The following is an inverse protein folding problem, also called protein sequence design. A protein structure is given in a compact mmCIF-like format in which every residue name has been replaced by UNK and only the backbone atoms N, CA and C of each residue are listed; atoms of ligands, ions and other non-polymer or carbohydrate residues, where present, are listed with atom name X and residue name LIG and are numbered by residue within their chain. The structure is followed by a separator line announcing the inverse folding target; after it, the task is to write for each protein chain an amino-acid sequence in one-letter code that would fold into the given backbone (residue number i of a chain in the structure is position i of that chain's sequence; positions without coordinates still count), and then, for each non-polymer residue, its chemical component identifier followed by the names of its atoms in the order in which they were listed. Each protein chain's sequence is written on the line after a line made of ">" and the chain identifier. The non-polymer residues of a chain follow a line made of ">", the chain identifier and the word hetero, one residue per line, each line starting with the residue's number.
data_IF_413336821768
#
_entry.id   IF_413336821768
#
_cell.length_a   1.000
_cell.length_b   1.000
_cell.length_c   1.000
_cell.angle_alpha   90.00
_cell.angle_beta   90.00
_cell.angle_gamma   90.00
#
_symmetry.space_group_name_H-M   'P 1'
#
loop_
_entity.id
_entity.type
_entity.pdbx_description
1 polymer ?
#
# COMPACT_ATOMS: atom_id res chain seq x y z
N UNK A 1 -39.26 43.77 22.38
CA UNK A 1 -39.30 43.21 23.70
C UNK A 1 -38.86 42.32 23.94
N UNK A 2 -37.84 41.58 24.48
CA UNK A 2 -36.76 42.29 25.68
C UNK A 2 -35.26 41.69 25.40
N UNK A 3 -34.61 42.83 25.93
CA UNK A 3 -33.23 42.21 26.19
C UNK A 3 -32.68 41.26 27.16
N UNK A 4 -31.70 40.80 27.01
CA UNK A 4 -30.95 39.81 27.71
C UNK A 4 -29.54 39.14 27.62
N UNK A 5 -28.22 39.86 27.63
CA UNK A 5 -26.70 40.17 27.50
C UNK A 5 -26.94 39.02 29.09
N UNK A 6 -25.82 37.98 29.19
CA UNK A 6 -25.28 36.84 30.07
C UNK A 6 -23.64 36.83 29.19
N UNK A 7 -22.99 37.21 30.50
CA UNK A 7 -21.19 37.39 30.11
C UNK A 7 -20.46 35.99 30.86
N UNK A 8 -19.71 35.82 30.33
CA UNK A 8 -18.72 35.09 30.62
C UNK A 8 -18.35 33.24 30.07
N UNK A 9 -17.19 32.73 29.71
CA UNK A 9 -15.81 33.41 30.00
C UNK A 9 -15.15 32.36 28.96
N UNK A 10 -13.75 33.38 28.89
CA UNK A 10 -12.95 32.61 28.03
C UNK A 10 -11.67 31.34 28.97
N UNK A 11 -11.75 30.20 27.85
CA UNK A 11 -11.23 28.74 28.81
C UNK A 11 -9.73 29.00 27.52
N UNK A 12 -9.59 29.77 27.99
CA UNK A 12 -7.30 30.01 27.46
C UNK A 12 -7.31 28.54 28.42
N UNK A 13 -6.77 27.45 27.30
CA UNK A 13 -6.51 26.08 27.90
C UNK A 13 -4.75 26.39 27.85
N UNK A 14 -4.33 26.69 28.99
CA UNK A 14 -2.92 26.59 29.35
C UNK A 14 -2.10 25.49 29.07
N UNK A 15 -1.21 25.08 27.91
CA UNK A 15 -0.60 24.18 27.89
C UNK A 15 0.44 23.92 29.04
N UNK A 16 0.06 22.54 29.77
CA UNK A 16 1.01 22.45 30.98
C UNK A 16 2.41 22.03 30.59
N UNK A 17 2.79 22.95 30.76
CA UNK A 17 4.40 22.38 30.94
C UNK A 17 4.80 20.74 31.02
N UNK A 18 5.23 20.53 30.66
CA UNK A 18 5.47 19.02 31.16
C UNK A 18 6.67 19.08 32.37
N UNK A 19 6.26 18.12 33.61
CA UNK A 19 7.07 18.46 34.98
C UNK A 19 8.14 18.22 34.47
N UNK A 20 9.50 18.31 35.24
CA UNK A 20 11.27 17.63 34.75
C UNK A 20 11.00 16.57 35.66
N UNK A 21 11.81 15.34 34.51
CA UNK A 21 11.72 14.33 35.27
C UNK A 21 12.55 13.95 36.65
N UNK A 22 12.01 14.26 37.78
CA UNK A 22 12.92 14.02 38.99
C UNK A 22 14.50 13.10 38.86
N UNK A 23 15.06 13.07 39.47
CA UNK A 23 15.94 12.29 39.39
C UNK A 23 16.35 11.25 40.58
N UNK A 24 15.95 10.06 40.36
CA UNK A 24 16.03 9.06 41.56
C UNK A 24 16.91 9.65 42.78
N UNK A 25 16.04 10.14 44.10
CA UNK A 25 16.86 10.69 44.59
C UNK A 25 17.42 9.16 45.38
N UNK A 26 19.07 8.80 45.37
CA UNK A 26 19.15 7.77 46.21
C UNK A 26 18.88 8.26 47.80
N UNK A 27 18.55 7.49 48.65
CA UNK A 27 18.31 7.66 50.06
C UNK A 27 19.71 7.67 50.61
N UNK A 28 19.91 8.14 51.67
CA UNK A 28 21.24 9.17 51.92
C UNK A 28 21.84 7.49 52.78
N UNK A 29 23.12 6.95 52.04
CA UNK A 29 23.59 6.03 52.62
C UNK A 29 23.94 6.66 53.84
N UNK A 30 23.79 6.07 55.32
CA UNK A 30 23.87 6.32 56.54
C UNK A 30 25.83 6.66 57.01
N UNK A 31 26.01 7.83 57.01
CA UNK A 31 26.68 8.04 57.95
C UNK A 31 27.15 6.45 58.80
N UNK A 32 28.91 5.94 58.70
CA UNK A 32 28.80 4.98 59.76
C UNK A 32 28.80 5.73 60.55
N UNK A 33 27.25 5.21 61.42
CA UNK A 33 27.01 5.53 62.98
C UNK A 33 27.55 5.24 63.93
N UNK A 34 28.06 4.12 63.69
CA UNK A 34 29.24 3.20 64.82
C UNK A 34 30.20 3.98 65.26
N UNK A 35 29.86 4.61 66.26
CA UNK A 35 31.24 4.87 67.40
C UNK A 35 31.21 3.69 68.12
N UNK A 36 32.71 3.16 67.62
CA UNK A 36 33.61 1.69 68.07
C UNK A 36 32.69 1.41 69.18
N UNK A 37 32.04 0.51 69.77
CA UNK A 37 31.79 0.43 71.28
C UNK A 37 33.01 0.02 72.36
N UNK A 38 33.74 0.49 72.52
CA UNK A 38 34.37 0.24 73.20
C UNK A 38 34.04 0.00 74.87
N UNK A 39 34.24 -1.37 75.20
CA UNK A 39 33.29 -2.00 76.43
C UNK A 39 34.56 -1.26 77.43
N UNK A 40 33.59 -0.45 78.39
CA UNK A 40 34.24 -0.12 79.60
C UNK A 40 35.29 -0.82 80.41
N UNK A 41 36.11 -0.92 80.55
CA UNK A 41 37.23 -1.40 81.53
C UNK A 41 36.44 -1.58 83.19
N UNK A 42 36.11 -2.06 84.02
CA UNK A 42 35.83 -2.15 84.82
C UNK A 42 36.67 -1.21 85.79
N UNK A 43 36.09 -0.07 86.44
CA UNK A 43 37.17 0.99 87.56
C UNK A 43 36.92 -0.03 89.00
N UNK A 44 38.21 -0.51 89.12
CA UNK A 44 38.31 -0.65 90.34
C UNK A 44 37.70 0.59 91.49
N UNK A 45 37.22 0.21 92.60
CA UNK A 45 36.11 1.21 93.33
C UNK A 45 37.09 2.01 93.61
N UNK A 46 37.07 3.40 93.19
CA UNK A 46 37.71 4.27 93.95
C UNK A 46 37.28 5.12 95.12
N UNK A 47 36.79 5.38 96.52
CA UNK A 47 36.63 5.75 97.55
C UNK A 47 36.58 7.52 97.50
N UNK A 48 35.87 8.43 96.76
CA UNK A 48 35.90 9.49 98.13
C UNK A 48 34.24 10.05 97.26
N UNK A 49 33.10 10.65 98.51
CA UNK A 49 32.28 11.58 98.31
C UNK A 49 31.03 11.63 97.48
N UNK A 50 30.28 11.28 98.26
CA UNK A 50 28.60 11.58 97.56
C UNK A 50 28.84 13.06 96.56
N UNK A 51 28.09 12.70 95.10
CA UNK A 51 27.80 13.86 94.52
C UNK A 51 27.08 13.36 93.37
N UNK A 52 25.28 13.82 93.69
CA UNK A 52 24.23 14.10 92.67
C UNK A 52 24.51 13.65 91.69
N UNK A 53 24.01 12.75 91.07
CA UNK A 53 22.94 12.28 89.50
C UNK A 53 22.88 13.55 88.89
N UNK A 54 23.68 13.80 88.10
CA UNK A 54 23.62 14.91 86.94
C UNK A 54 24.53 15.20 86.14
N UNK A 55 24.93 14.37 85.10
CA UNK A 55 26.25 14.52 84.36
C UNK A 55 27.25 14.99 84.53
N UNK A 56 28.17 13.55 85.19
CA UNK A 56 29.65 13.54 85.17
C UNK A 56 30.19 12.51 84.22
N UNK A 57 30.29 13.34 82.87
CA UNK A 57 31.18 12.99 81.71
C UNK A 57 32.54 12.16 82.56
N UNK A 58 32.43 10.65 82.14
CA UNK A 58 33.12 9.88 82.78
C UNK A 58 34.88 10.68 81.41
N UNK A 59 35.65 10.92 81.92
CA UNK A 59 36.96 11.25 81.00
C UNK A 59 37.42 10.00 80.91
N UNK A 60 37.86 9.92 79.41
CA UNK A 60 38.52 8.54 79.16
C UNK A 60 39.99 8.86 79.37
N UNK A 61 40.14 7.66 79.59
CA UNK A 61 42.09 7.08 79.68
C UNK A 61 42.78 7.40 78.37
N UNK A 62 44.05 7.93 78.42
CA UNK A 62 44.43 8.61 77.39
C UNK A 62 44.35 6.74 76.32
N UNK A 63 44.98 5.83 76.81
CA UNK A 63 44.96 4.79 75.80
C UNK A 63 43.73 4.14 75.44
N UNK A 64 42.44 4.35 75.72
CA UNK A 64 41.14 4.14 75.61
C UNK A 64 41.13 5.45 74.40
N UNK A 65 41.59 6.72 74.17
CA UNK A 65 41.26 7.53 73.28
C UNK A 65 42.39 7.29 71.94
N UNK A 66 43.14 6.90 72.27
CA UNK A 66 43.99 6.10 71.56
C UNK A 66 43.23 5.22 70.57
N UNK A 67 42.98 4.10 71.33
CA UNK A 67 42.30 2.98 70.47
C UNK A 67 40.91 2.84 69.93
N UNK A 68 40.56 4.35 70.08
CA UNK A 68 38.89 4.82 69.70
C UNK A 68 39.23 5.72 68.70
N UNK A 69 40.24 6.40 68.54
CA UNK A 69 40.62 7.33 67.31
C UNK A 69 41.58 5.75 66.29
N UNK A 70 42.08 5.32 66.59
CA UNK A 70 42.59 4.35 65.51
C UNK A 70 42.00 3.46 65.46
N UNK A 71 40.33 3.03 65.72
CA UNK A 71 39.71 2.85 65.53
C UNK A 71 38.88 3.40 64.15
N UNK A 72 38.65 4.72 64.67
CA UNK A 72 37.92 5.54 64.03
C UNK A 72 38.39 5.95 62.23
N UNK A 73 39.51 5.93 62.72
CA UNK A 73 40.72 6.00 61.33
C UNK A 73 40.40 4.83 60.44
N UNK A 74 41.14 3.67 61.18
CA UNK A 74 40.59 2.52 60.32
C UNK A 74 39.09 2.51 59.48
N UNK A 75 38.01 2.60 60.58
CA UNK A 75 37.11 2.71 59.59
C UNK A 75 36.79 3.50 58.59
N UNK A 76 37.25 5.00 58.68
CA UNK A 76 37.57 5.70 57.39
C UNK A 76 37.77 5.60 56.70
N UNK A 77 39.56 4.61 57.10
CA UNK A 77 40.25 4.23 55.76
C UNK A 77 39.32 2.92 54.55
N UNK A 78 38.65 2.16 55.48
CA UNK A 78 37.82 1.31 55.32
C UNK A 78 36.50 1.30 54.44
N UNK A 79 35.93 2.49 54.66
CA UNK A 79 35.23 3.24 53.77
C UNK A 79 35.31 3.76 53.03
N UNK A 80 36.78 4.68 52.98
CA UNK A 80 36.78 4.99 51.46
C UNK A 80 37.23 4.08 50.64
N UNK A 81 38.45 2.89 50.63
CA UNK A 81 38.37 2.21 49.93
C UNK A 81 37.27 0.87 49.17
N UNK A 82 35.77 0.71 49.95
CA UNK A 82 34.43 0.51 49.76
C UNK A 82 33.89 1.38 48.83
N UNK A 83 34.20 2.37 49.49
CA UNK A 83 33.49 3.79 48.29
C UNK A 83 34.64 3.96 47.24
N UNK A 84 35.61 4.23 46.65
CA UNK A 84 36.51 3.83 45.92
C UNK A 84 36.36 2.10 44.94
N UNK A 85 36.15 1.17 45.71
CA UNK A 85 35.20 0.33 44.93
C UNK A 85 33.95 0.21 44.39
N UNK A 86 32.99 0.87 45.01
CA UNK A 86 32.36 1.40 44.35
C UNK A 86 32.23 2.66 43.01
N UNK A 87 32.68 3.15 43.63
CA UNK A 87 33.26 3.76 41.88
C UNK A 87 33.59 3.48 41.15
N UNK A 88 34.34 2.64 41.54
CA UNK A 88 35.17 1.66 40.12
C UNK A 88 34.41 0.52 39.55
N UNK A 89 33.53 -0.06 40.22
CA UNK A 89 32.13 -1.06 39.78
C UNK A 89 31.54 -0.13 39.28
N UNK A 90 30.62 1.31 39.55
CA UNK A 90 29.91 1.97 38.72
C UNK A 90 30.67 2.41 37.33
N UNK A 91 32.13 2.88 37.13
CA UNK A 91 32.50 3.24 35.87
C UNK A 91 32.33 1.92 35.24
N UNK A 92 32.88 0.72 35.47
CA UNK A 92 32.71 -0.38 35.32
C UNK A 92 31.24 -1.12 34.51
N UNK A 93 30.14 -0.73 34.83
CA UNK A 93 29.26 -1.39 35.07
C UNK A 93 28.63 -0.15 33.91
N UNK A 94 28.75 1.30 33.71
CA UNK A 94 28.46 2.51 32.98
C UNK A 94 29.08 1.44 31.46
N UNK A 95 30.49 1.80 31.61
CA UNK A 95 31.30 1.84 30.22
C UNK A 95 30.62 0.09 29.58
N UNK A 96 30.18 -0.84 30.38
CA UNK A 96 29.93 -2.51 29.61
C UNK A 96 28.21 -1.61 29.30
N UNK A 97 27.01 -0.49 30.12
CA UNK A 97 25.98 -0.54 29.58
C UNK A 97 26.24 0.18 28.62
N UNK A 98 26.98 1.08 28.10
CA UNK A 98 26.94 2.27 26.65
C UNK A 98 27.89 1.49 25.62
N UNK A 99 28.79 -0.17 25.99
CA UNK A 99 28.74 -0.47 25.18
C UNK A 99 28.21 -1.70 24.64
N UNK A 100 26.85 -2.15 25.02
CA UNK A 100 25.75 -3.22 25.24
C UNK A 100 24.76 -2.18 24.24
N UNK A 101 24.66 -0.89 25.34
CA UNK A 101 23.75 -0.35 24.17
C UNK A 101 24.26 0.29 22.63
N UNK A 102 25.41 0.28 22.42
CA UNK A 102 26.39 0.62 21.39
C UNK A 102 26.31 -0.47 20.28
N UNK A 103 26.31 -1.68 20.61
CA UNK A 103 26.00 -2.91 19.98
C UNK A 103 24.11 -3.01 19.88
N UNK A 104 23.67 -2.68 20.71
CA UNK A 104 21.97 -2.96 20.43
C UNK A 104 21.88 -2.04 19.31
N UNK A 105 22.40 -0.79 19.30
CA UNK A 105 21.34 0.14 18.57
C UNK A 105 22.36 -0.18 16.90
N UNK A 106 23.35 -0.39 16.58
CA UNK A 106 24.16 -0.60 15.62
C UNK A 106 23.28 -2.22 14.81
N UNK A 107 23.15 -2.87 15.62
CA UNK A 107 22.50 -3.99 15.31
C UNK A 107 20.37 -3.89 14.81
N UNK A 108 20.00 -2.79 15.49
CA UNK A 108 18.59 -2.25 14.96
C UNK A 108 19.20 -1.58 13.82
N UNK A 109 19.78 -0.69 13.59
CA UNK A 109 20.31 0.29 12.30
C UNK A 109 20.18 -0.63 11.17
N UNK A 110 21.29 -1.35 11.72
CA UNK A 110 21.38 -2.52 10.09
C UNK A 110 19.81 -3.19 9.85
N UNK A 111 19.43 -3.92 10.59
CA UNK A 111 18.19 -4.32 10.53
C UNK A 111 16.97 -3.79 9.48
N UNK A 112 17.17 -2.34 10.88
CA UNK A 112 16.24 -1.58 9.79
C UNK A 112 16.72 -1.15 8.42
N UNK A 113 17.47 -0.96 8.51
CA UNK A 113 18.24 -0.65 6.29
C UNK A 113 18.04 -1.63 5.73
N UNK A 114 18.21 -2.81 6.07
CA UNK A 114 17.18 -4.26 5.38
C UNK A 114 16.20 -4.14 4.60
N UNK A 115 15.46 -3.80 6.41
CA UNK A 115 13.97 -3.55 5.49
C UNK A 115 13.72 -2.58 5.19
N UNK A 116 14.24 -1.19 4.98
CA UNK A 116 14.16 0.06 4.30
C UNK A 116 14.23 -0.55 2.89
N UNK A 117 15.35 -1.36 2.28
CA UNK A 117 15.74 -1.81 1.19
C UNK A 117 14.12 -2.75 0.63
N UNK A 118 14.01 -3.60 1.73
CA UNK A 118 13.29 -4.33 1.14
C UNK A 118 12.07 -3.67 0.83
N UNK A 119 11.20 -2.82 1.61
CA UNK A 119 10.13 -2.25 1.37
C UNK A 119 10.17 -1.45 0.48
N UNK A 120 11.30 -0.48 -0.54
CA UNK A 120 11.72 -0.03 -1.65
C UNK A 120 11.48 -0.93 -2.32
N UNK A 121 11.74 -2.01 -2.66
CA UNK A 121 12.46 -2.60 -3.64
C UNK A 121 10.35 -2.82 -3.65
N UNK A 122 9.37 -3.40 -2.80
CA UNK A 122 8.12 -3.63 -3.01
C UNK A 122 7.69 -2.39 -3.39
N UNK A 123 7.70 -1.28 -3.33
CA UNK A 123 7.14 0.16 -3.56
C UNK A 123 7.51 -0.25 -5.35
N UNK A 124 8.60 0.42 -5.76
CA UNK A 124 9.35 0.41 -7.18
C UNK A 124 8.34 -0.73 -7.74
N UNK A 125 8.01 -1.43 -7.43
CA UNK A 125 7.61 -2.82 -8.34
C UNK A 125 5.90 -2.68 -8.63
N UNK A 126 5.32 -2.33 -7.23
CA UNK A 126 4.21 -1.77 -7.48
C UNK A 126 3.94 -0.71 -7.68
N UNK A 127 4.68 0.37 -7.84
CA UNK A 127 4.63 1.31 -8.97
C UNK A 127 4.59 1.28 -10.16
N UNK A 128 5.63 0.27 -10.72
CA UNK A 128 5.93 -0.18 -12.09
C UNK A 128 4.52 -0.37 -13.04
N UNK A 129 3.85 -1.34 -12.00
CA UNK A 129 3.03 -2.47 -12.45
C UNK A 129 1.75 -1.85 -12.40
N UNK A 130 1.38 -0.58 -11.54
CA UNK A 130 0.14 0.37 -11.63
C UNK A 130 0.30 1.41 -13.30
N UNK A 131 1.67 2.05 -13.27
CA UNK A 131 1.87 2.40 -14.62
C UNK A 131 1.82 1.48 -15.39
N UNK A 132 2.19 0.31 -15.53
CA UNK A 132 1.51 -0.89 -16.64
C UNK A 132 0.06 -0.82 -17.11
N UNK A 133 -0.69 -0.92 -15.56
CA UNK A 133 -1.72 -1.58 -15.89
C UNK A 133 -2.22 0.04 -16.48
N UNK A 134 -2.39 1.28 -16.06
CA UNK A 134 -2.83 1.94 -16.52
C UNK A 134 -2.48 2.43 -17.96
N UNK A 135 -1.07 2.09 -18.44
CA UNK A 135 -1.27 2.21 -20.02
C UNK A 135 -1.67 1.15 -20.64
N UNK A 136 -1.72 -0.11 -20.48
CA UNK A 136 -2.77 -1.25 -20.82
C UNK A 136 -4.01 -0.99 -21.08
N UNK A 137 -4.86 -0.49 -20.12
CA UNK A 137 -6.15 -0.13 -19.98
C UNK A 137 -6.29 1.18 -20.84
N UNK A 138 -5.57 1.75 -20.87
CA UNK A 138 -5.77 2.94 -22.25
C UNK A 138 -5.73 2.49 -23.49
N UNK A 139 -4.31 1.64 -23.90
CA UNK A 139 -4.19 0.38 -25.11
C UNK A 139 -5.83 0.11 -25.70
N UNK A 140 -6.36 -0.91 -24.21
CA UNK A 140 -7.48 -1.42 -24.29
C UNK A 140 -8.71 -0.32 -24.89
N UNK A 141 -8.94 0.37 -24.24
CA UNK A 141 -9.71 1.51 -24.00
C UNK A 141 -9.72 2.20 -25.72
N UNK A 142 -8.97 2.26 -26.08
CA UNK A 142 -8.60 2.62 -27.59
C UNK A 142 -9.00 1.38 -29.04
N UNK A 143 -8.89 0.56 -28.29
CA UNK A 143 -9.00 -0.78 -29.07
C UNK A 143 -10.67 -1.28 -28.97
N UNK A 144 -11.52 -0.52 -27.36
CA UNK A 144 -13.18 -0.82 -27.57
C UNK A 144 -13.38 0.20 -28.83
N UNK A 145 -13.02 1.54 -28.64
CA UNK A 145 -13.29 2.42 -29.07
C UNK A 145 -13.32 2.26 -30.96
N UNK A 146 -12.35 2.08 -31.19
CA UNK A 146 -12.62 0.86 -33.10
C UNK A 146 -13.18 -0.18 -32.79
N UNK A 147 -13.81 -1.11 -32.26
CA UNK A 147 -14.74 -1.91 -31.78
C UNK A 147 -16.09 -0.74 -32.35
N UNK A 148 -16.43 -0.05 -31.18
CA UNK A 148 -17.85 0.80 -31.69
C UNK A 148 -17.91 1.11 -32.79
N UNK A 149 -16.55 1.79 -32.87
CA UNK A 149 -17.17 2.40 -34.56
C UNK A 149 -17.40 1.76 -35.66
N UNK A 150 -16.71 0.23 -35.44
CA UNK A 150 -16.62 -0.50 -36.64
C UNK A 150 -17.91 -0.98 -36.56
N UNK A 151 -18.52 -1.01 -35.52
CA UNK A 151 -19.90 -1.77 -34.99
C UNK A 151 -20.58 -0.21 -35.90
N UNK A 152 -20.74 0.84 -35.62
CA UNK A 152 -21.74 2.28 -36.27
C UNK A 152 -21.04 1.83 -37.65
N UNK A 153 -20.18 1.54 -38.33
CA UNK A 153 -19.67 1.83 -39.73
C UNK A 153 -20.78 0.33 -40.62
N UNK A 154 -21.03 -0.26 -39.83
CA UNK A 154 -22.33 -1.56 -40.56
C UNK A 154 -23.63 -0.81 -40.66
N UNK A 155 -24.11 0.19 -39.54
CA UNK A 155 -25.31 0.83 -39.96
C UNK A 155 -26.28 1.08 -41.07
N UNK A 156 -24.94 1.73 -41.92
CA UNK A 156 -25.22 2.28 -43.54
C UNK A 156 -25.69 0.82 -44.20
N UNK A 157 -24.22 0.07 -44.44
CA UNK A 157 -24.70 -0.74 -45.03
C UNK A 157 -25.83 -1.81 -45.25
N UNK A 158 -26.04 -2.16 -43.67
CA UNK A 158 -27.16 -2.69 -42.95
C UNK A 158 -28.99 -2.41 -43.85
N UNK A 159 -28.85 -0.97 -43.28
CA UNK A 159 -29.61 -0.50 -44.11
C UNK A 159 -30.04 -0.21 -45.04
N UNK A 160 -28.70 -0.20 -46.34
CA UNK A 160 -28.90 -0.40 -47.51
C UNK A 160 -29.45 -1.74 -48.27
N UNK A 161 -29.23 -2.83 -47.24
CA UNK A 161 -29.71 -4.19 -48.06
C UNK A 161 -31.02 -4.19 -47.75
N UNK A 162 -31.37 -3.87 -46.98
CA UNK A 162 -32.86 -4.40 -45.96
C UNK A 162 -33.49 -3.26 -46.82
N UNK A 163 -33.23 -2.00 -47.70
CA UNK A 163 -34.14 -0.96 -48.45
C UNK A 163 -34.66 -2.12 -49.80
N UNK A 164 -33.01 -2.29 -50.58
CA UNK A 164 -32.78 -3.28 -51.70
C UNK A 164 -33.84 -4.11 -51.65
N UNK A 165 -33.67 -5.33 -50.50
CA UNK A 165 -34.63 -6.26 -50.26
C UNK A 165 -35.88 -5.86 -50.40
N UNK A 166 -36.40 -4.77 -49.56
CA UNK A 166 -37.86 -4.20 -50.12
C UNK A 166 -38.03 -3.69 -51.37
N UNK A 167 -37.27 -2.91 -52.03
CA UNK A 167 -37.57 -2.94 -53.33
C UNK A 167 -37.69 -3.89 -54.22
N UNK A 168 -37.46 -5.18 -53.61
CA UNK A 168 -37.63 -6.08 -54.15
C UNK A 168 -38.75 -7.17 -54.35
N UNK A 169 -39.77 -7.06 -52.86
CA UNK A 169 -40.40 -7.31 -52.56
C UNK A 169 -41.84 -6.42 -53.59
N UNK A 170 -41.62 -4.94 -53.92
CA UNK A 170 -42.10 -4.36 -54.24
C UNK A 170 -42.73 -4.58 -56.30
N UNK A 171 -42.06 -5.34 -56.41
CA UNK A 171 -41.90 -5.98 -58.15
C UNK A 171 -43.28 -6.44 -58.60
N UNK A 172 -44.10 -6.10 -59.25
CA UNK A 172 -44.94 -6.97 -59.89
C UNK A 172 -45.09 -7.66 -60.73
N UNK A 173 -45.53 -8.55 -60.46
CA UNK A 173 -45.83 -10.25 -61.31
C UNK A 173 -45.65 -10.09 -62.68
N UNK A 174 -44.93 -10.89 -63.58
CA UNK A 174 -44.13 -11.90 -63.33
C UNK A 174 -43.13 -11.54 -62.67
N UNK A 175 -42.92 -10.54 -62.78
CA UNK A 175 -40.66 -10.15 -62.00
C UNK A 175 -40.83 -10.36 -60.65
N UNK A 176 -41.88 -10.37 -59.98
CA UNK A 176 -41.73 -11.05 -58.55
C UNK A 176 -41.04 -12.19 -58.07
N UNK A 177 -39.76 -12.33 -58.45
CA UNK A 177 -39.24 -13.72 -58.32
C UNK A 177 -38.12 -13.51 -57.04
N UNK A 178 -37.77 -14.53 -56.84
CA UNK A 178 -36.00 -15.07 -55.89
C UNK A 178 -35.08 -14.85 -56.98
N UNK A 179 -34.45 -14.03 -57.26
CA UNK A 179 -33.64 -14.00 -58.69
C UNK A 179 -31.82 -13.97 -56.96
N UNK A 180 -31.16 -14.56 -58.30
CA UNK A 180 -29.61 -14.63 -57.68
C UNK A 180 -29.28 -13.15 -57.05
N UNK A 181 -29.58 -11.92 -56.99
CA UNK A 181 -29.45 -11.11 -56.33
C UNK A 181 -30.68 -10.56 -54.58
N UNK A 182 -30.91 -11.02 -54.66
CA UNK A 182 -32.05 -11.58 -53.58
C UNK A 182 -31.62 -12.52 -52.74
N UNK A 183 -30.64 -13.35 -53.19
CA UNK A 183 -30.02 -14.95 -52.61
C UNK A 183 -28.93 -14.00 -52.23
N UNK A 184 -28.18 -13.16 -52.77
CA UNK A 184 -26.69 -12.79 -52.30
C UNK A 184 -27.31 -11.03 -51.17
N UNK A 185 -28.20 -10.67 -51.38
CA UNK A 185 -28.62 -9.72 -50.38
C UNK A 185 -28.88 -10.21 -48.85
N UNK A 186 -29.71 -11.13 -48.91
CA UNK A 186 -29.85 -11.94 -47.69
C UNK A 186 -29.10 -12.62 -47.20
N UNK A 187 -27.95 -13.43 -47.92
CA UNK A 187 -26.44 -13.60 -47.21
C UNK A 187 -25.95 -12.65 -46.29
N UNK A 188 -25.99 -11.02 -47.10
CA UNK A 188 -25.12 -9.96 -46.93
C UNK A 188 -25.95 -9.44 -45.62
N UNK A 189 -27.38 -9.50 -45.40
CA UNK A 189 -28.27 -8.90 -44.10
C UNK A 189 -27.91 -9.60 -43.17
N UNK A 190 -28.07 -10.90 -43.17
CA UNK A 190 -27.23 -12.15 -42.27
C UNK A 190 -25.94 -12.13 -41.76
N UNK A 191 -24.96 -12.04 -42.64
CA UNK A 191 -23.34 -11.75 -42.42
C UNK A 191 -23.20 -10.67 -41.77
N UNK A 192 -24.14 -9.20 -42.25
CA UNK A 192 -23.86 -7.97 -41.14
C UNK A 192 -24.17 -8.01 -40.14
N UNK A 193 -25.90 -8.97 -39.52
CA UNK A 193 -25.98 -9.10 -38.23
C UNK A 193 -24.94 -9.66 -37.21
N UNK A 194 -24.89 -10.97 -38.07
CA UNK A 194 -24.02 -11.83 -37.48
C UNK A 194 -22.33 -10.98 -36.79
N UNK A 195 -21.81 -10.06 -37.59
CA UNK A 195 -20.91 -9.27 -37.47
C UNK A 195 -21.14 -8.62 -36.12
N UNK A 196 -22.25 -8.05 -36.32
CA UNK A 196 -22.95 -6.65 -35.54
C UNK A 196 -22.69 -7.40 -33.72
N UNK A 197 -23.65 -8.80 -33.73
CA UNK A 197 -23.66 -9.56 -32.78
C UNK A 197 -21.99 -9.99 -31.91
N UNK A 198 -21.09 -10.49 -33.05
CA UNK A 198 -19.86 -10.58 -32.42
C UNK A 198 -18.99 -9.55 -31.85
N UNK A 199 -19.18 -8.36 -32.61
CA UNK A 199 -18.34 -7.22 -32.26
C UNK A 199 -19.36 -6.71 -30.97
N UNK A 200 -20.87 -6.47 -30.53
CA UNK A 200 -21.21 -6.56 -29.28
C UNK A 200 -21.01 -7.15 -28.24
N UNK A 201 -20.69 -8.65 -28.89
CA UNK A 201 -20.42 -9.17 -27.46
C UNK A 201 -18.58 -9.42 -26.76
N UNK A 202 -17.91 -8.57 -28.31
CA UNK A 202 -16.55 -8.32 -28.09
C UNK A 202 -16.67 -6.99 -27.07
N UNK A 203 -17.20 -5.84 -27.14
CA UNK A 203 -17.27 -4.69 -26.77
C UNK A 203 -17.38 -4.79 -25.29
N UNK A 204 -18.24 -6.05 -24.57
CA UNK A 204 -18.82 -6.75 -23.41
C UNK A 204 -17.45 -6.88 -23.20
N UNK A 205 -16.67 -7.95 -23.33
CA UNK A 205 -15.71 -8.66 -23.13
C UNK A 205 -14.38 -7.28 -22.89
N UNK A 206 -14.26 -6.61 -23.58
CA UNK A 206 -13.36 -5.45 -23.62
C UNK A 206 -13.76 -4.65 -22.29
N UNK A 207 -15.24 -4.06 -22.24
CA UNK A 207 -15.02 -3.40 -20.58
C UNK A 207 -15.47 -3.90 -19.58
N UNK A 208 -15.36 -5.22 -19.57
CA UNK A 208 -15.47 -5.98 -18.62
C UNK A 208 -13.71 -6.38 -17.96
N UNK A 209 -12.94 -6.53 -19.20
CA UNK A 209 -11.57 -6.52 -18.79
C UNK A 209 -11.16 -5.09 -18.49
N UNK A 210 -11.31 -3.76 -19.20
CA UNK A 210 -10.69 -2.63 -18.39
C UNK A 210 -11.66 -2.67 -17.11
N UNK A 211 -12.30 -2.67 -16.65
CA UNK A 211 -12.40 -3.25 -15.48
C UNK A 211 -12.28 -3.75 -14.31
N UNK A 212 -11.66 -4.98 -14.71
CA UNK A 212 -10.74 -5.94 -14.16
C UNK A 212 -9.63 -5.22 -13.79
N UNK A 213 -8.94 -4.69 -14.85
CA UNK A 213 -7.48 -3.97 -14.66
C UNK A 213 -7.58 -2.86 -13.75
N UNK A 214 -8.88 -2.00 -13.61
CA UNK A 214 -9.12 -1.10 -13.22
C UNK A 214 -8.94 -1.24 -11.68
N UNK A 215 -10.06 -2.26 -11.23
CA UNK A 215 -9.83 -3.23 -9.75
C UNK A 215 -8.64 -3.37 -9.56
N UNK A 216 -7.38 -4.04 -10.55
CA UNK A 216 -6.46 -4.66 -10.12
C UNK A 216 -5.73 -3.03 -9.32
N UNK A 217 -5.46 -2.51 -10.40
CA UNK A 217 -4.42 -0.91 -10.51
C UNK A 217 -4.70 -0.40 -8.62
N UNK A 218 -6.01 -0.45 -8.75
CA UNK A 218 -6.36 0.03 -7.12
C UNK A 218 -5.78 -0.91 -5.97
N UNK A 219 -6.06 -1.85 -6.34
CA UNK A 219 -5.20 -2.70 -5.21
C UNK A 219 -3.86 -2.67 -5.11
N UNK A 220 -3.36 -2.59 -5.91
CA UNK A 220 -1.75 -1.96 -6.52
C UNK A 220 -1.65 -1.01 -5.70
N UNK A 221 -1.93 -0.17 -5.82
CA UNK A 221 -2.54 1.19 -5.68
C UNK A 221 -2.25 1.73 -4.10
N UNK A 222 -3.09 0.70 -3.33
CA UNK A 222 -3.39 0.69 -2.10
C UNK A 222 -2.01 0.35 -1.18
N UNK A 223 -1.95 -1.11 -1.69
CA UNK A 223 -0.63 -1.43 -0.86
C UNK A 223 0.88 -0.57 -1.34
N UNK A 224 1.05 0.04 -2.50
CA UNK A 224 2.03 1.10 -2.76
C UNK A 224 2.09 2.15 -2.06
N UNK A 225 0.65 2.83 -1.15
CA UNK A 225 0.84 3.28 -0.56
C UNK A 225 1.25 3.02 1.18
N UNK A 226 0.75 1.93 1.51
CA UNK A 226 0.81 1.00 2.65
C UNK A 226 2.41 1.05 2.50
N UNK A 227 2.87 1.05 1.51
CA UNK A 227 4.62 0.73 1.52
C UNK A 227 5.61 2.08 1.38
N UNK A 228 5.08 3.05 0.62
CA UNK A 228 5.29 4.41 1.35
C UNK A 228 5.47 5.05 2.08
N UNK A 229 4.36 4.38 3.29
CA UNK A 229 3.95 5.16 4.22
C UNK A 229 4.91 4.33 5.45
N UNK A 230 4.78 3.34 5.27
CA UNK A 230 5.77 2.66 5.96
C UNK A 230 7.59 2.51 5.75
N UNK A 231 8.05 3.17 4.53
CA UNK A 231 9.40 3.26 3.79
C UNK A 231 9.32 4.88 4.66
N UNK A 232 8.77 5.76 4.92
CA UNK A 232 8.75 7.01 4.85
C UNK A 232 8.87 6.89 6.76
N UNK A 233 7.81 6.28 7.75
CA UNK A 233 8.07 5.91 8.91
C UNK A 233 9.67 4.98 9.50
N UNK A 234 10.12 4.14 8.64
CA UNK A 234 11.29 3.75 8.32
C UNK A 234 12.61 4.10 8.45
N UNK A 235 12.69 5.61 7.32
CA UNK A 235 13.37 5.84 7.05
C UNK A 235 13.67 7.40 8.36
N UNK A 236 12.70 7.46 8.65
CA UNK A 236 12.59 8.80 9.89
C UNK A 236 13.71 7.52 11.59
N UNK A 237 12.89 6.78 11.19
CA UNK A 237 13.58 5.50 12.37
C UNK A 237 14.68 5.27 12.64
N UNK A 238 15.61 5.29 11.42
CA UNK A 238 16.76 4.95 11.41
C UNK A 238 17.83 6.29 11.74
N UNK A 239 17.17 7.28 11.58
CA UNK A 239 17.85 8.64 11.92
C UNK A 239 17.96 8.95 13.41
N UNK A 240 17.53 7.71 14.25
CA UNK A 240 17.57 7.71 15.89
C UNK A 240 18.78 7.08 16.55
N UNK A 241 19.12 8.07 17.56
CA UNK A 241 20.22 7.29 18.05
C UNK A 241 19.67 8.03 19.67
N UNK A 242 20.65 7.10 20.47
CA UNK A 242 20.69 6.70 21.92
C UNK A 242 20.53 8.04 22.48
N UNK A 243 20.83 9.16 21.56
CA UNK A 243 20.90 10.45 22.36
C UNK A 243 19.79 11.73 22.06
N UNK A 244 18.92 10.38 21.70
CA UNK A 244 17.57 11.06 20.87
C UNK A 244 16.83 11.78 21.82
N UNK A 245 16.10 12.93 22.28
CA UNK A 245 15.70 13.64 23.43
C UNK A 245 14.15 13.47 23.18
N UNK A 246 13.93 13.00 22.07
CA UNK A 246 12.45 12.83 21.69
C UNK A 246 12.18 11.23 21.56
N UNK A 247 12.55 10.37 22.98
CA UNK A 247 12.20 9.03 23.17
C UNK A 247 11.83 8.30 24.04
N UNK A 248 10.54 8.05 23.93
CA UNK A 248 9.94 8.19 25.24
C UNK A 248 9.52 6.43 25.34
N UNK A 249 9.73 5.69 26.25
CA UNK A 249 9.15 4.18 26.55
C UNK A 249 7.85 4.37 26.52
N UNK A 250 7.01 3.93 25.75
CA UNK A 250 5.39 3.42 26.07
C UNK A 250 5.34 1.88 26.09
N UNK A 251 4.17 1.94 27.62
CA UNK A 251 4.15 1.11 28.41
C UNK A 251 3.87 -0.14 27.26
N UNK A 252 2.71 0.19 26.01
CA UNK A 252 2.34 -0.26 24.71
C UNK A 252 3.11 -1.16 23.66
N UNK A 253 4.29 -0.74 23.60
CA UNK A 253 5.04 -0.74 22.66
C UNK A 253 5.94 -1.92 22.53
N UNK A 254 5.65 -2.78 23.50
CA UNK A 254 6.02 -4.11 23.30
C UNK A 254 4.57 -5.34 23.13
N UNK A 255 3.28 -4.67 22.89
CA UNK A 255 2.31 -5.63 22.33
C UNK A 255 2.07 -5.95 21.05
N UNK A 256 2.19 -6.87 20.89
CA UNK A 256 2.40 -7.93 19.52
C UNK A 256 0.48 -7.96 19.27
N UNK A 257 0.06 -7.23 18.36
CA UNK A 257 -1.50 -7.36 17.90
C UNK A 257 -1.40 -8.78 17.38
N UNK A 258 -2.36 -9.81 18.05
CA UNK A 258 -2.86 -11.09 17.66
C UNK A 258 -2.97 -11.22 16.10
N UNK A 259 -3.83 -10.37 15.10
CA UNK A 259 -3.76 -9.49 13.77
C UNK A 259 -2.31 -8.84 13.47
N UNK A 260 -1.55 -8.90 13.67
CA UNK A 260 -0.56 -8.14 12.87
C UNK A 260 -0.10 -9.30 11.69
N UNK A 261 0.47 -8.43 10.60
CA UNK A 261 0.83 -9.03 9.71
C UNK A 261 2.63 -9.42 9.76
N UNK A 262 2.91 -10.82 9.38
CA UNK A 262 4.14 -11.26 9.24
C UNK A 262 5.04 -10.42 8.48
N UNK A 263 6.50 -10.54 8.39
CA UNK A 263 7.26 -9.98 7.08
C UNK A 263 6.96 -10.84 6.38
N UNK A 264 6.51 -12.28 6.10
CA UNK A 264 6.48 -13.32 5.27
C UNK A 264 5.40 -13.23 4.15
N UNK A 265 4.10 -12.59 5.43
CA UNK A 265 2.47 -12.70 4.86
C UNK A 265 3.29 -10.95 3.78
N UNK A 266 3.24 -9.88 4.31
CA UNK A 266 3.13 -8.53 3.83
C UNK A 266 4.13 -8.89 2.42
N UNK A 267 5.15 -9.35 2.37
CA UNK A 267 6.09 -9.66 1.24
C UNK A 267 5.10 -10.88 0.24
N UNK A 268 4.08 -11.85 0.92
CA UNK A 268 3.28 -12.69 0.20
C UNK A 268 2.22 -11.78 -0.64
N UNK A 269 1.52 -10.28 0.07
CA UNK A 269 0.52 -9.86 -0.35
C UNK A 269 1.14 -9.23 -1.37
N UNK A 270 1.87 -8.20 -1.38
CA UNK A 270 2.51 -7.40 -2.31
C UNK A 270 3.03 -8.23 -3.72
N UNK A 271 3.69 -10.01 -3.59
CA UNK A 271 3.94 -10.49 -4.45
C UNK A 271 2.54 -11.06 -5.08
N UNK A 272 1.34 -11.09 -4.25
CA UNK A 272 0.38 -11.52 -5.14
C UNK A 272 -0.75 -10.68 -5.77
N UNK A 273 -0.73 -9.21 -5.25
CA UNK A 273 -0.92 -7.67 -6.11
C UNK A 273 -0.13 -7.91 -7.57
N UNK A 274 1.35 -7.93 -7.50
CA UNK A 274 1.61 -8.24 -8.73
C UNK A 274 1.39 -9.16 -9.79
N UNK A 275 1.27 -9.87 -9.35
CA UNK A 275 1.13 -11.70 -9.90
C UNK A 275 -0.22 -11.51 -10.54
N UNK A 276 -1.22 -10.74 -10.08
CA UNK A 276 -2.75 -10.40 -10.31
C UNK A 276 -2.83 -9.22 -11.50
N UNK A 277 -1.57 -8.59 -11.18
CA UNK A 277 -1.67 -6.81 -12.17
C UNK A 277 -1.05 -7.61 -13.63
N UNK A 278 -0.27 -8.36 -13.92
CA UNK A 278 0.14 -9.33 -14.50
C UNK A 278 -0.38 -10.03 -15.21
N UNK A 279 -1.37 -11.06 -14.42
CA UNK A 279 -2.27 -11.59 -15.42
C UNK A 279 -3.70 -10.81 -15.93
N UNK A 280 -4.14 -9.83 -15.59
CA UNK A 280 -5.02 -8.75 -15.96
C UNK A 280 -4.61 -8.25 -17.18
N UNK A 281 -3.03 -7.84 -17.10
CA UNK A 281 -2.31 -6.91 -18.55
C UNK A 281 -2.36 -8.36 -19.10
N UNK A 282 -1.87 -9.43 -19.19
CA UNK A 282 -1.83 -10.46 -20.16
C UNK A 282 -3.02 -10.60 -20.40
N UNK A 283 -4.35 -10.88 -19.96
CA UNK A 283 -5.39 -10.88 -20.61
C UNK A 283 -6.18 -9.84 -21.35
N UNK A 284 -5.78 -8.69 -20.92
CA UNK A 284 -6.02 -7.17 -21.62
C UNK A 284 -4.77 -6.99 -23.42
N UNK A 285 -4.07 -7.94 -23.32
CA UNK A 285 -3.21 -8.22 -24.32
C UNK A 285 -3.43 -9.16 -25.34
N UNK A 286 -3.66 -10.35 -24.96
CA UNK A 286 -4.55 -11.08 -25.67
C UNK A 286 -5.85 -10.82 -26.38
N UNK A 287 -6.75 -9.93 -25.51
CA UNK A 287 -8.00 -9.58 -25.81
C UNK A 287 -7.91 -8.63 -26.87
N UNK A 288 -6.63 -7.66 -27.25
CA UNK A 288 -6.65 -6.31 -28.16
C UNK A 288 -6.23 -7.30 -29.33
N UNK A 289 -5.08 -8.58 -29.06
CA UNK A 289 -4.48 -9.22 -30.48
C UNK A 289 -6.28 -9.65 -30.72
N UNK A 290 -6.72 -10.58 -30.24
CA UNK A 290 -8.23 -11.16 -30.85
C UNK A 290 -8.71 -10.13 -31.22
N UNK A 291 -9.27 -8.84 -30.78
CA UNK A 291 -10.21 -7.77 -31.07
C UNK A 291 -8.93 -7.23 -33.13
N UNK A 292 -8.33 -7.23 -33.03
CA UNK A 292 -7.62 -6.94 -34.16
C UNK A 292 -7.69 -7.83 -35.22
N UNK A 293 -7.53 -9.65 -34.60
CA UNK A 293 -7.97 -10.64 -35.84
C UNK A 293 -9.53 -10.38 -35.88
N UNK A 294 -10.60 -9.84 -34.86
CA UNK A 294 -11.82 -9.82 -35.47
C UNK A 294 -12.32 -8.61 -36.35
N UNK A 295 -11.80 -7.85 -36.04
CA UNK A 295 -12.22 -6.33 -37.57
C UNK A 295 -11.47 -6.71 -38.63
N UNK A 296 -10.55 -7.62 -38.68
CA UNK A 296 -9.92 -7.53 -39.82
C UNK A 296 -10.87 -8.74 -41.03
N UNK A 297 -11.14 -9.72 -39.72
CA UNK A 297 -11.86 -10.94 -40.47
C UNK A 297 -13.20 -10.34 -41.10
N UNK A 298 -13.87 -9.22 -40.03
CA UNK A 298 -14.90 -8.58 -40.85
C UNK A 298 -15.48 -8.20 -41.75
N UNK A 299 -14.07 -7.07 -41.77
CA UNK A 299 -13.63 -6.19 -42.74
C UNK A 299 -13.94 -7.35 -44.08
N UNK A 300 -13.00 -8.20 -44.54
CA UNK A 300 -12.41 -9.11 -45.22
C UNK A 300 -14.14 -9.94 -45.54
N UNK A 301 -14.74 -10.19 -44.59
CA UNK A 301 -16.10 -11.30 -44.96
C UNK A 301 -16.99 -10.26 -45.85
N UNK A 302 -17.11 -8.64 -45.04
CA UNK A 302 -17.92 -7.64 -45.59
C UNK A 302 -17.59 -7.64 -47.25
N UNK A 303 -16.34 -7.84 -47.11
CA UNK A 303 -16.13 -7.09 -48.87
C UNK A 303 -15.80 -8.04 -49.55
N UNK A 304 -16.21 -9.23 -49.57
CA UNK A 304 -15.84 -10.30 -50.23
C UNK A 304 -17.85 -10.90 -50.37
N UNK A 305 -18.36 -10.37 -49.22
CA UNK A 305 -20.31 -10.48 -50.08
C UNK A 305 -20.58 -9.18 -50.59
N UNK A 306 -19.66 -8.46 -50.50
CA UNK A 306 -20.10 -7.27 -51.54
C UNK A 306 -19.65 -7.34 -52.64
N UNK A 307 -18.86 -8.02 -53.12
CA UNK A 307 -18.08 -8.27 -54.48
C UNK A 307 -19.16 -9.47 -54.71
N UNK A 308 -20.02 -10.50 -54.13
CA UNK A 308 -20.50 -10.91 -55.04
C UNK A 308 -22.08 -10.41 -54.99
N UNK A 309 -22.41 -9.74 -53.90
CA UNK A 309 -23.33 -8.77 -54.84
C UNK A 309 -23.94 -7.73 -55.60
N UNK A 310 -22.54 -7.37 -55.51
CA UNK A 310 -22.54 -6.13 -57.26
C UNK A 310 -22.29 -7.11 -58.24
N UNK A 311 -21.45 -8.34 -58.27
CA UNK A 311 -21.42 -9.18 -59.41
C UNK A 311 -23.33 -9.55 -59.92
N UNK A 312 -23.62 -10.39 -58.72
CA UNK A 312 -25.39 -10.88 -58.92
C UNK A 312 -26.00 -9.72 -59.01
N UNK A 313 -25.84 -8.40 -58.92
CA UNK A 313 -26.19 -7.14 -59.37
C UNK A 313 -26.13 -6.97 -61.41
N UNK A 314 -24.82 -6.65 -61.64
CA UNK A 314 -24.10 -6.79 -62.73
C UNK A 314 -24.85 -7.68 -64.08
N UNK A 315 -25.17 -8.80 -63.29
CA UNK A 315 -25.35 -10.24 -64.33
C UNK A 315 -26.93 -9.89 -64.55
N UNK A 316 -27.77 -10.01 -63.26
CA UNK A 316 -29.01 -9.14 -63.59
C UNK A 316 -29.51 -7.87 -64.79
N UNK A 317 -28.53 -6.90 -64.21
CA UNK A 317 -28.98 -6.00 -65.41
C UNK A 317 -28.50 -6.43 -66.74
N UNK A 318 -27.36 -7.36 -67.10
CA UNK A 318 -27.33 -7.90 -68.37
C UNK A 318 -28.02 -8.75 -69.28
N UNK A 319 -28.87 -9.18 -68.24
CA UNK A 319 -30.27 -10.47 -68.51
C UNK A 319 -31.26 -9.34 -68.76
N UNK A 320 -31.19 -8.42 -67.87
CA UNK A 320 -32.60 -7.57 -68.05
C UNK A 320 -32.58 -6.71 -69.51
N UNK A 321 -31.11 -6.43 -69.54
CA UNK A 321 -30.78 -5.53 -70.99
C UNK A 321 -31.03 -6.15 -72.35
N UNK A 322 -30.59 -7.98 -72.44
CA UNK A 322 -30.68 -8.65 -73.19
C UNK A 322 -32.21 -8.45 -73.65
N UNK A 323 -32.78 -9.24 -72.10
CA UNK A 323 -34.44 -9.30 -72.42
C UNK A 323 -35.31 -8.42 -73.09
N UNK A 324 -34.93 -7.30 -72.66
CA UNK A 324 -35.76 -5.99 -72.91
C UNK A 324 -35.21 -5.83 -74.69
N UNK A 325 -33.76 -5.96 -74.95
CA UNK A 325 -33.73 -5.83 -76.56
C UNK A 325 -34.17 -6.76 -76.95
N UNK A 326 -34.65 -8.27 -76.65
CA UNK A 326 -35.21 -9.28 -77.45
C UNK A 326 -36.45 -8.79 -77.79
N UNK A 327 -37.45 -8.48 -76.82
CA UNK A 327 -38.77 -7.62 -76.97
C UNK A 327 -38.59 -6.54 -77.55
N UNK A 328 -38.15 -5.27 -77.71
CA UNK A 328 -37.78 -4.57 -78.61
C UNK A 328 -38.14 -4.82 -79.67
N UNK A 329 -36.99 -5.94 -80.38
CA UNK A 329 -36.62 -6.39 -81.58
C UNK A 329 -38.28 -7.38 -82.43
N UNK A 330 -38.41 -7.88 -81.35
CA UNK A 330 -39.46 -8.90 -81.59
C UNK A 330 -40.93 -8.02 -82.03
N UNK A 331 -40.88 -6.94 -81.10
CA UNK A 331 -42.27 -5.42 -81.68
C UNK A 331 -41.56 -5.10 -82.81
N UNK A 332 -40.91 -4.93 -83.19
CA UNK A 332 -40.43 -4.21 -84.73
C UNK A 332 -40.73 -5.68 -85.85
N UNK A 333 -40.96 -6.13 -85.54
CA UNK A 333 -41.33 -7.23 -86.27
C UNK A 333 -42.89 -7.52 -86.80
N UNK A 334 -43.38 -7.22 -85.19
CA UNK A 334 -44.75 -7.14 -85.47
C UNK A 334 -45.73 -6.37 -85.70
N UNK A 335 -45.37 -4.94 -85.33
CA UNK A 335 -45.24 -3.71 -86.10
C UNK A 335 -45.34 -3.59 -87.53
#
# INVERSE_FOLDING_TARGET
>A
EDAGAGAGGGGGSAMALPDEPQHPVLPPVPLPGRICDVVRSERPRSCCGMAMAGFRTAKYQLPEWHRRNAGVCYEALAAGEEADRGRAEAKHLMKQAASSAQRAQQCSKATLGQRLQDVDFWRVELQKEIMELDAETNLLAAQKLRLERALDATEVPYAVVIDNLECRERRQPPDLVIDQVERQLLKEADLIRDIRDLLKRTIIQATTQIRSNRIQKENCERDWSDKVETHHIDDKCISYCNDSTNVQSHPSSLKFEENASTPKSWAQFSHDNISGAEQEKLASVQLRSLINSIIHDAAEDLRLQRAAVSEAFDSHCRELASAKLRLEQHLQQVL
#
